data_IF_350482081740
#
_entry.id   IF_350482081740
#
_cell.length_a   1.000
_cell.length_b   1.000
_cell.length_c   1.000
_cell.angle_alpha   90.00
_cell.angle_beta   90.00
_cell.angle_gamma   90.00
#
_symmetry.space_group_name_H-M   'P 1'
#
loop_
_entity.id
_entity.type
_entity.pdbx_description
1 polymer ?
#
# COMPACT_ATOMS: atom_id res chain seq x y z
N UNK A 1 10.23 -29.15 -7.88
CA UNK A 1 9.44 -28.60 -8.72
C UNK A 1 8.20 -28.07 -8.21
N UNK A 2 8.03 -26.51 -7.97
CA UNK A 2 7.26 -25.90 -7.04
C UNK A 2 5.76 -25.94 -8.01
N UNK A 3 4.74 -26.60 -6.88
CA UNK A 3 3.43 -27.28 -7.60
C UNK A 3 2.83 -25.60 -7.72
N UNK A 4 2.11 -25.69 -9.29
CA UNK A 4 1.45 -24.95 -9.31
C UNK A 4 0.51 -24.45 -8.64
N UNK A 5 -0.21 -25.28 -8.03
CA UNK A 5 -1.04 -24.80 -6.68
C UNK A 5 -0.90 -23.93 -5.78
N UNK A 6 0.24 -24.35 -4.98
CA UNK A 6 1.52 -23.33 -4.63
C UNK A 6 1.66 -22.05 -4.72
N UNK A 7 1.81 -21.60 -6.30
CA UNK A 7 2.32 -20.15 -6.40
C UNK A 7 1.10 -19.52 -6.89
N UNK A 8 0.14 -20.28 -7.02
CA UNK A 8 -1.25 -19.93 -7.35
C UNK A 8 -1.85 -19.12 -5.69
N UNK A 9 -1.65 -19.94 -5.68
CA UNK A 9 -2.46 -19.89 -3.67
C UNK A 9 -1.67 -18.49 -2.83
N UNK A 10 -0.12 -18.38 -3.19
CA UNK A 10 0.54 -17.71 -2.86
C UNK A 10 0.20 -16.27 -3.56
N UNK A 11 0.30 -16.39 -5.19
CA UNK A 11 -0.42 -15.07 -5.58
C UNK A 11 -1.75 -14.40 -5.11
N UNK A 12 -2.83 -15.43 -4.71
CA UNK A 12 -3.89 -15.40 -4.18
C UNK A 12 -3.87 -14.69 -2.98
N UNK A 13 -3.64 -14.74 -1.94
CA UNK A 13 -3.10 -14.99 -0.46
C UNK A 13 -3.18 -13.22 -0.64
N UNK A 14 -1.72 -13.22 -1.31
CA UNK A 14 -1.00 -11.46 -1.50
C UNK A 14 -2.27 -10.74 -1.94
N UNK A 15 -2.99 -10.95 -3.20
CA UNK A 15 -4.04 -9.97 -3.92
C UNK A 15 -4.87 -9.70 -2.80
N UNK A 16 -5.62 -10.74 -2.13
CA UNK A 16 -6.63 -10.33 -0.93
C UNK A 16 -5.96 -9.83 -0.27
N UNK A 17 -4.99 -10.03 0.45
CA UNK A 17 -4.36 -8.81 1.80
C UNK A 17 -4.06 -7.48 1.44
N UNK A 18 -3.53 -7.43 0.10
CA UNK A 18 -3.27 -5.91 -0.49
C UNK A 18 -4.90 -5.17 -0.92
N UNK A 19 -5.62 -5.97 -1.67
CA UNK A 19 -6.98 -5.52 -1.27
C UNK A 19 -7.69 -5.42 -0.06
N UNK A 20 -7.46 -5.85 0.84
CA UNK A 20 -8.07 -5.68 2.56
C UNK A 20 -7.51 -4.28 2.25
N UNK A 21 -6.18 -4.32 2.64
CA UNK A 21 -5.33 -3.20 2.82
C UNK A 21 -6.04 -1.76 2.32
N UNK A 22 -5.98 -2.09 1.27
CA UNK A 22 -6.60 -1.04 -0.15
C UNK A 22 -8.09 -0.39 0.38
N UNK A 23 -8.94 -1.49 0.30
CA UNK A 23 -10.37 -0.87 0.99
C UNK A 23 -10.55 -0.39 2.35
N UNK A 24 -9.74 -0.69 3.31
CA UNK A 24 -9.51 0.06 4.66
C UNK A 24 -8.83 1.59 4.72
N UNK A 25 -8.15 1.78 3.15
CA UNK A 25 -7.85 3.13 2.95
C UNK A 25 -8.77 3.87 2.13
N UNK A 26 -9.60 3.19 1.90
CA UNK A 26 -10.83 3.78 0.78
C UNK A 26 -11.27 4.47 1.38
N UNK A 27 -11.89 3.72 2.71
CA UNK A 27 -12.89 3.71 3.62
C UNK A 27 -12.17 5.58 4.44
N UNK A 28 -10.97 4.83 4.87
CA UNK A 28 -9.87 5.80 5.67
C UNK A 28 -9.84 7.55 4.88
N UNK A 29 -9.84 7.55 3.36
CA UNK A 29 -9.61 8.29 2.91
C UNK A 29 -11.09 9.42 2.85
N UNK A 30 -12.32 8.41 2.36
CA UNK A 30 -13.32 9.32 2.38
C UNK A 30 -13.97 9.59 3.74
N UNK A 31 -13.76 9.00 4.80
CA UNK A 31 -13.61 9.38 6.87
C UNK A 31 -13.22 10.69 7.12
N UNK A 32 -12.08 11.10 6.10
CA UNK A 32 -11.15 12.22 6.38
C UNK A 32 -11.82 13.87 5.91
N UNK A 33 -11.73 14.15 7.36
CA UNK A 33 -12.28 15.80 7.07
C UNK A 33 -11.63 16.74 7.18
N UNK A 34 -10.40 16.10 7.44
CA UNK A 34 -9.33 16.84 7.98
C UNK A 34 -8.45 17.08 6.66
N UNK A 35 -8.12 17.89 5.75
CA UNK A 35 -7.23 18.01 4.64
C UNK A 35 -6.12 18.82 4.99
N UNK A 36 -5.22 18.97 4.30
CA UNK A 36 -3.86 19.60 3.89
C UNK A 36 -3.99 20.01 3.08
N UNK A 37 -2.65 21.13 2.30
CA UNK A 37 -2.37 21.88 1.32
C UNK A 37 -1.35 20.65 1.21
N UNK A 38 -1.15 20.49 -0.27
CA UNK A 38 0.79 19.69 -0.24
C UNK A 38 1.01 19.86 -1.40
N UNK A 39 2.12 20.13 -1.64
CA UNK A 39 2.70 20.18 -3.44
C UNK A 39 2.28 19.09 -4.07
N UNK A 40 1.08 18.41 -4.81
CA UNK A 40 1.18 17.35 -5.24
C UNK A 40 1.47 17.32 -6.65
N UNK A 41 1.61 18.73 -7.42
CA UNK A 41 2.62 19.14 -8.86
C UNK A 41 3.08 19.83 -8.57
N UNK A 42 4.67 20.07 -9.23
CA UNK A 42 5.32 20.59 -8.98
C UNK A 42 5.43 22.20 -9.06
N UNK A 43 5.04 22.96 -8.77
CA UNK A 43 4.21 24.32 -8.09
C UNK A 43 2.84 24.49 -7.87
N UNK A 44 2.16 23.81 -7.86
CA UNK A 44 0.69 23.61 -7.16
C UNK A 44 0.72 22.74 -5.94
N UNK A 45 -0.15 23.10 -5.06
CA UNK A 45 -0.46 22.87 -3.91
C UNK A 45 -2.00 22.45 -4.18
N UNK A 46 -2.45 21.51 -3.89
CA UNK A 46 -3.53 21.09 -3.52
C UNK A 46 -4.10 20.74 -2.30
N UNK A 47 -5.59 20.53 -2.18
CA UNK A 47 -6.20 20.23 -0.55
C UNK A 47 -6.04 18.84 -0.64
N UNK A 48 -5.58 18.09 -0.13
CA UNK A 48 -5.92 16.75 0.11
C UNK A 48 -6.09 16.03 1.88
N UNK A 49 -6.88 15.02 1.74
CA UNK A 49 -7.40 14.26 3.22
C UNK A 49 -5.85 14.11 3.66
N UNK A 50 -5.64 13.82 4.99
CA UNK A 50 -4.31 13.85 5.52
C UNK A 50 -4.59 11.78 5.56
N UNK A 51 -5.59 11.01 5.25
CA UNK A 51 -5.69 9.75 4.81
C UNK A 51 -5.50 9.60 3.60
N UNK A 52 -5.85 10.52 2.86
CA UNK A 52 -4.90 9.97 1.33
C UNK A 52 -3.52 10.25 1.03
N UNK A 53 -2.63 10.71 2.44
CA UNK A 53 -1.35 11.03 1.90
C UNK A 53 -0.59 9.97 2.77
N UNK A 54 -1.45 9.41 4.39
CA UNK A 54 -1.02 8.37 4.79
C UNK A 54 -0.88 6.89 3.85
N UNK A 55 -2.04 6.77 3.43
CA UNK A 55 -2.43 5.64 2.11
C UNK A 55 -2.12 5.66 1.63
N UNK A 56 -1.52 6.84 0.68
CA UNK A 56 -0.33 6.03 -0.41
C UNK A 56 1.00 6.37 0.14
N UNK A 57 1.26 6.52 1.20
CA UNK A 57 2.85 5.98 1.43
C UNK A 57 2.42 4.63 2.32
N UNK A 58 1.69 4.32 2.78
CA UNK A 58 1.79 2.67 2.95
C UNK A 58 1.35 2.17 2.07
N UNK A 59 0.48 1.95 1.19
CA UNK A 59 0.71 1.44 0.08
C UNK A 59 2.52 1.77 -0.95
N UNK A 60 2.91 2.61 -1.48
CA UNK A 60 4.89 2.71 -1.59
C UNK A 60 5.20 2.33 -1.08
N UNK A 61 5.05 2.22 0.79
CA UNK A 61 6.07 1.21 1.71
C UNK A 61 5.64 -0.18 1.24
N UNK A 62 4.46 -0.62 1.33
CA UNK A 62 4.33 -2.12 0.91
C UNK A 62 4.83 -2.83 -0.74
N UNK A 63 4.70 -1.74 -2.00
CA UNK A 63 5.42 -2.52 -2.92
C UNK A 63 6.80 -2.14 -2.79
N UNK A 64 7.31 -1.35 -2.35
CA UNK A 64 9.10 -1.41 -1.87
C UNK A 64 9.22 -2.59 -0.83
N UNK A 65 8.66 -2.74 -0.39
CA UNK A 65 9.15 -3.89 1.13
C UNK A 65 8.85 -5.30 0.36
N UNK A 66 7.79 -5.23 -0.77
CA UNK A 66 8.01 -6.74 -1.58
C UNK A 66 8.56 -6.82 -2.51
N UNK A 67 9.94 -5.79 -2.75
CA UNK A 67 10.89 -6.11 -3.30
C UNK A 67 12.45 -6.47 -2.32
N UNK A 68 11.96 -5.86 -0.86
CA UNK A 68 13.36 -6.27 0.07
C UNK A 68 13.12 -7.43 0.24
N UNK A 69 14.95 -8.05 -0.37
CA UNK A 69 14.89 -9.50 0.21
C UNK A 69 15.85 -9.75 1.14
N UNK A 70 14.82 -9.77 2.59
CA UNK A 70 15.61 -9.73 3.80
C UNK A 70 16.07 -11.00 3.45
N UNK A 71 17.61 -11.49 3.78
CA UNK A 71 18.03 -12.70 3.61
C UNK A 71 18.46 -12.95 5.05
N UNK A 72 17.56 -13.33 6.19
CA UNK A 72 17.73 -13.70 7.29
C UNK A 72 18.71 -14.63 7.23
N UNK A 73 20.19 -15.16 7.06
CA UNK A 73 21.20 -15.73 8.01
C UNK A 73 20.97 -16.06 9.20
N UNK A 74 20.39 -16.73 9.10
CA UNK A 74 19.64 -17.63 10.36
C UNK A 74 20.93 -18.77 10.43
N UNK A 75 22.26 -18.17 11.81
CA UNK A 75 22.95 -19.33 12.12
C UNK A 75 22.19 -19.85 13.15
#
# INVERSE_FOLDING_TARGET
>A
MINMSLFIKKLLYSAIFNFCLFAVLFIGIQNSSKKSKVDFLINETIELPISFIVGSNFILGSILGSFVNFNMNNE
#
